data_IF_326247615963
#
_entry.id   IF_326247615963
#
_cell.length_a   1.000
_cell.length_b   1.000
_cell.length_c   1.000
_cell.angle_alpha   90.00
_cell.angle_beta   90.00
_cell.angle_gamma   90.00
#
_symmetry.space_group_name_H-M   'P 1'
#
loop_
_entity.id
_entity.type
_entity.pdbx_description
1 polymer ?
#
# COMPACT_ATOMS: atom_id res chain seq x y z
N UNK A 1 -12.92 23.59 -7.95
CA UNK A 1 -11.60 23.59 -9.31
C UNK A 1 -10.38 24.46 -9.19
N UNK A 2 -10.41 25.19 -8.19
CA UNK A 2 -9.05 25.62 -8.40
C UNK A 2 -8.03 25.03 -7.98
N UNK A 3 -8.13 24.01 -6.78
CA UNK A 3 -6.98 22.64 -6.45
C UNK A 3 -6.71 22.18 -7.58
N UNK A 4 -7.64 21.80 -8.69
CA UNK A 4 -7.09 21.20 -9.84
C UNK A 4 -6.19 21.56 -10.14
N UNK A 5 -6.55 23.22 -11.10
CA UNK A 5 -5.50 23.69 -11.30
C UNK A 5 -4.05 24.12 -11.03
N UNK A 6 -4.35 24.50 -9.48
CA UNK A 6 -2.94 24.55 -8.69
C UNK A 6 -2.18 23.40 -8.39
N UNK A 7 -2.73 22.07 -8.69
CA UNK A 7 -1.79 20.59 -8.79
C UNK A 7 -1.42 20.56 -9.98
N UNK A 8 -2.42 21.23 -11.36
CA UNK A 8 -1.02 21.18 -12.40
C UNK A 8 -1.62 20.03 -13.28
N UNK A 9 -3.49 19.38 -12.68
CA UNK A 9 -4.10 18.23 -13.16
C UNK A 9 -3.84 19.01 -14.95
N UNK A 10 -4.06 17.84 -16.15
CA UNK A 10 -3.61 18.29 -17.53
C UNK A 10 -4.78 17.84 -17.67
N UNK A 11 -5.59 16.93 -17.35
CA UNK A 11 -6.59 16.06 -17.72
C UNK A 11 -7.81 15.54 -16.80
N UNK A 12 -8.87 15.19 -17.33
CA UNK A 12 -9.79 15.11 -16.31
C UNK A 12 -10.73 13.85 -17.37
N UNK A 13 -10.76 13.05 -16.50
CA UNK A 13 -12.30 11.40 -16.67
C UNK A 13 -13.42 12.14 -15.86
N UNK A 14 -15.00 12.93 -16.55
CA UNK A 14 -15.79 12.94 -16.00
C UNK A 14 -17.06 11.54 -15.85
N UNK A 15 -17.27 10.97 -14.78
CA UNK A 15 -17.76 9.51 -14.65
C UNK A 15 -19.24 10.06 -14.47
N UNK A 16 -20.53 9.14 -14.44
CA UNK A 16 -22.21 9.28 -14.50
C UNK A 16 -22.26 8.88 -12.61
N UNK A 17 -23.14 9.98 -12.67
CA UNK A 17 -24.19 10.34 -13.49
C UNK A 17 -23.70 11.77 -14.46
N UNK A 18 -23.54 11.25 -15.19
CA UNK A 18 -23.35 12.62 -16.64
C UNK A 18 -23.98 13.76 -16.57
N UNK A 19 -25.46 13.61 -16.44
CA UNK A 19 -26.02 14.83 -16.49
C UNK A 19 -25.89 16.00 -15.41
N UNK A 20 -25.60 15.89 -14.39
CA UNK A 20 -25.66 17.24 -13.52
C UNK A 20 -24.20 17.58 -13.55
N UNK A 21 -23.28 16.56 -13.23
CA UNK A 21 -21.63 16.48 -13.12
C UNK A 21 -20.57 16.82 -14.19
N UNK A 22 -21.25 16.57 -15.79
CA UNK A 22 -20.57 16.64 -17.00
C UNK A 22 -20.54 18.22 -16.70
N UNK A 23 -19.37 18.39 -17.53
CA UNK A 23 -18.73 19.79 -17.75
C UNK A 23 -18.57 20.68 -16.51
N UNK A 24 -18.93 20.49 -15.37
CA UNK A 24 -18.55 20.64 -14.19
C UNK A 24 -16.98 21.80 -14.47
N UNK A 25 -15.91 20.81 -15.05
CA UNK A 25 -14.65 21.17 -14.78
C UNK A 25 -14.29 22.40 -16.12
N UNK A 26 -15.16 22.42 -17.12
CA UNK A 26 -15.10 23.26 -18.66
C UNK A 26 -15.89 24.22 -17.82
N UNK A 27 -17.08 24.57 -16.99
CA UNK A 27 -17.36 25.53 -16.30
C UNK A 27 -16.79 26.41 -15.57
N UNK A 28 -16.08 25.57 -15.05
CA UNK A 28 -15.22 26.29 -13.59
C UNK A 28 -14.05 26.73 -13.78
N UNK A 29 -13.15 26.23 -15.10
CA UNK A 29 -12.11 26.41 -15.38
C UNK A 29 -11.56 26.42 -16.73
N UNK A 30 -10.99 27.82 -17.24
CA UNK A 30 -10.74 28.62 -18.74
C UNK A 30 -9.32 29.45 -18.71
N UNK A 31 -9.30 28.87 -20.00
CA UNK A 31 -8.06 29.65 -20.89
C UNK A 31 -7.00 28.52 -20.98
N UNK A 32 -5.59 28.97 -20.93
CA UNK A 32 -4.44 28.36 -21.67
C UNK A 32 -4.29 27.05 -20.16
N UNK A 33 -4.58 27.23 -19.32
CA UNK A 33 -4.18 26.24 -18.62
C UNK A 33 -5.62 24.79 -18.09
N UNK A 34 -6.55 25.30 -18.71
CA UNK A 34 -7.71 24.59 -18.45
C UNK A 34 -7.11 23.17 -19.45
N UNK A 35 -7.92 21.71 -18.21
CA UNK A 35 -7.26 20.53 -18.10
C UNK A 35 -8.23 20.06 -19.87
N UNK A 36 -7.54 19.07 -20.08
CA UNK A 36 -8.68 18.25 -20.98
C UNK A 36 -9.70 17.59 -20.27
N UNK A 37 -11.24 17.44 -20.93
CA UNK A 37 -12.00 16.60 -20.34
C UNK A 37 -12.76 15.43 -21.19
N UNK A 38 -12.98 14.08 -20.45
CA UNK A 38 -13.27 13.51 -21.32
C UNK A 38 -14.79 13.39 -20.51
N UNK A 39 -15.51 12.97 -21.05
CA UNK A 39 -17.24 12.46 -20.37
C UNK A 39 -17.45 11.28 -20.66
N UNK A 40 -17.10 10.46 -19.09
CA UNK A 40 -17.42 8.87 -19.95
C UNK A 40 -18.97 8.28 -19.13
N UNK A 41 -19.97 8.39 -20.60
CA UNK A 41 -21.12 8.25 -20.21
C UNK A 41 -21.41 6.80 -20.01
N UNK A 42 -21.11 6.39 -21.28
CA UNK A 42 -21.43 5.00 -21.94
C UNK A 42 -19.88 3.94 -21.88
N UNK A 43 -20.20 2.65 -21.96
CA UNK A 43 -19.11 1.95 -22.38
C UNK A 43 -18.50 2.18 -23.81
N UNK A 44 -19.15 3.08 -24.33
CA UNK A 44 -18.24 3.35 -25.93
C UNK A 44 -17.43 4.71 -26.12
N UNK A 45 -17.32 5.17 -24.52
CA UNK A 45 -16.58 6.63 -24.33
C UNK A 45 -15.31 5.72 -23.74
N UNK A 46 -15.23 4.79 -23.28
CA UNK A 46 -13.90 3.84 -23.26
C UNK A 46 -12.48 4.27 -23.83
N UNK A 47 -12.55 4.06 -24.88
CA UNK A 47 -11.41 4.29 -26.11
C UNK A 47 -11.09 5.68 -25.84
N UNK A 48 -12.07 6.73 -25.62
CA UNK A 48 -11.50 7.85 -26.13
C UNK A 48 -10.95 8.34 -23.95
N UNK A 49 -11.40 7.77 -23.67
CA UNK A 49 -10.94 7.81 -22.08
C UNK A 49 -9.17 7.36 -21.88
N UNK A 50 -9.12 5.64 -22.80
CA UNK A 50 -7.96 5.20 -22.48
C UNK A 50 -6.71 6.34 -23.54
N UNK A 51 -7.62 7.02 -24.60
CA UNK A 51 -6.77 7.94 -25.53
C UNK A 51 -6.01 9.22 -24.53
N UNK A 52 -7.05 9.60 -23.89
CA UNK A 52 -6.89 10.73 -22.45
C UNK A 52 -5.76 10.05 -21.34
N UNK A 53 -5.85 8.51 -21.27
CA UNK A 53 -5.13 8.07 -20.17
C UNK A 53 -3.47 8.13 -20.76
N UNK A 54 -3.72 7.91 -22.01
CA UNK A 54 -2.09 7.36 -22.76
C UNK A 54 -1.42 8.43 -23.11
N UNK A 55 -2.07 9.78 -23.39
CA UNK A 55 -1.18 10.87 -23.21
C UNK A 55 -1.01 11.83 -21.51
N UNK A 56 -1.90 11.64 -21.18
CA UNK A 56 -1.57 12.29 -20.05
C UNK A 56 -1.34 11.69 -18.49
N UNK A 57 -1.19 10.02 -18.81
CA UNK A 57 -0.78 9.49 -17.72
C UNK A 57 0.97 10.06 -17.51
N UNK A 58 1.41 9.21 -16.24
CA UNK A 58 2.75 9.15 -16.20
C UNK A 58 2.67 7.66 -16.25
N UNK A 59 4.52 6.94 -16.70
CA UNK A 59 4.48 5.74 -16.47
C UNK A 59 4.26 5.55 -15.18
N UNK A 60 3.40 4.25 -14.95
CA UNK A 60 3.31 3.75 -13.59
C UNK A 60 4.59 3.92 -12.73
N UNK A 61 4.86 5.19 -12.09
CA UNK A 61 5.66 5.34 -11.02
C UNK A 61 5.11 4.11 -10.30
N UNK A 62 5.81 2.92 -10.12
CA UNK A 62 5.32 1.84 -8.70
C UNK A 62 4.70 2.56 -8.24
N UNK A 63 3.50 2.17 -7.89
CA UNK A 63 3.05 2.14 -6.50
C UNK A 63 3.85 1.95 -5.36
N UNK A 64 4.16 2.55 -3.83
CA UNK A 64 5.42 1.97 -3.38
C UNK A 64 4.42 1.13 -2.43
N UNK A 65 4.63 -0.44 -3.01
CA UNK A 65 4.04 -1.51 -2.22
C UNK A 65 5.62 -0.93 -1.21
N UNK A 66 4.78 -1.25 0.40
CA UNK A 66 5.76 -1.27 1.30
C UNK A 66 7.10 -2.48 1.00
N UNK A 67 8.14 -2.27 0.80
CA UNK A 67 9.04 -2.82 0.17
C UNK A 67 9.28 -3.67 1.33
N UNK A 68 8.43 -4.36 2.31
CA UNK A 68 8.37 -5.05 3.81
C UNK A 68 7.60 -5.43 4.13
N UNK A 69 7.56 -6.85 4.31
CA UNK A 69 6.76 -7.78 4.78
C UNK A 69 6.61 -7.97 6.22
N UNK A 70 5.14 -8.03 7.20
CA UNK A 70 4.68 -8.21 8.36
C UNK A 70 4.79 -9.47 9.09
N UNK A 71 5.84 -9.88 9.73
CA UNK A 71 5.46 -11.22 10.45
C UNK A 71 4.53 -11.07 11.86
N UNK A 72 3.14 -11.71 12.08
CA UNK A 72 2.27 -11.14 13.07
C UNK A 72 2.00 -12.48 13.82
N UNK A 73 1.13 -12.49 14.57
CA UNK A 73 1.26 -13.47 15.58
C UNK A 73 -0.26 -14.48 15.44
N UNK A 74 0.46 -15.68 15.14
CA UNK A 74 -1.23 -16.39 14.62
C UNK A 74 -1.96 -16.54 16.13
N UNK A 75 -0.95 -16.47 17.77
CA UNK A 75 -2.34 -16.86 18.79
C UNK A 75 -2.35 -15.68 19.64
N UNK A 76 -3.16 -15.54 20.92
CA UNK A 76 -2.90 -14.98 21.89
C UNK A 76 -1.86 -15.29 22.67
N UNK A 77 -0.76 -14.24 23.33
CA UNK A 77 0.21 -15.00 24.67
C UNK A 77 1.32 -13.60 24.75
N UNK A 78 2.42 -14.44 25.19
CA UNK A 78 3.56 -13.12 25.16
C UNK A 78 4.71 -13.59 24.84
N UNK A 79 5.12 -12.55 23.72
CA UNK A 79 5.99 -12.86 22.51
C UNK A 79 7.43 -12.68 23.36
N UNK A 80 8.27 -13.50 22.87
CA UNK A 80 9.59 -13.78 23.07
C UNK A 80 10.86 -14.03 21.52
N UNK A 81 10.92 -12.66 20.88
CA UNK A 81 12.11 -12.71 20.39
C UNK A 81 13.20 -13.98 19.91
N UNK A 82 13.35 -14.54 19.34
CA UNK A 82 14.29 -15.24 19.16
C UNK A 82 15.89 -14.99 19.66
N UNK A 83 16.75 -15.46 20.16
CA UNK A 83 17.80 -14.92 20.68
C UNK A 83 19.09 -15.05 19.89
N UNK A 84 19.56 -13.73 19.95
CA UNK A 84 20.40 -13.03 19.34
C UNK A 84 20.32 -13.03 17.52
N UNK A 85 18.96 -12.16 17.44
CA UNK A 85 18.43 -12.05 16.18
C UNK A 85 17.96 -10.36 16.07
N UNK A 86 18.74 -9.54 16.16
CA UNK A 86 18.73 -8.35 15.94
C UNK A 86 18.24 -7.31 14.62
N UNK A 87 17.63 -6.21 14.35
CA UNK A 87 17.65 -5.17 13.92
C UNK A 87 18.61 -5.04 12.57
N UNK A 88 18.58 -4.97 11.35
CA UNK A 88 19.62 -5.58 10.11
C UNK A 88 19.99 -6.65 9.81
N UNK A 89 19.62 -8.02 10.72
CA UNK A 89 19.90 -9.54 10.32
C UNK A 89 19.56 -9.91 9.66
N UNK A 90 19.61 -10.55 8.22
CA UNK A 90 19.66 -11.45 7.57
C UNK A 90 18.61 -12.68 7.81
N UNK A 91 17.51 -12.97 7.90
CA UNK A 91 16.22 -13.99 7.83
C UNK A 91 16.33 -15.12 6.96
N UNK A 92 16.08 -16.00 6.94
CA UNK A 92 15.68 -16.95 6.11
C UNK A 92 14.37 -17.39 5.82
N UNK A 93 13.71 -17.80 4.86
CA UNK A 93 12.35 -18.47 4.78
C UNK A 93 12.54 -19.64 5.76
N UNK A 94 11.21 -19.70 6.33
CA UNK A 94 10.91 -20.69 7.40
C UNK A 94 11.76 -20.76 8.53
N UNK A 95 12.79 -19.44 8.58
CA UNK A 95 13.26 -18.99 10.03
C UNK A 95 12.53 -18.75 11.04
N UNK A 96 12.69 -19.44 12.13
CA UNK A 96 11.93 -19.01 13.50
C UNK A 96 12.56 -17.51 13.85
N UNK A 97 11.78 -16.36 13.81
CA UNK A 97 12.39 -15.29 14.95
C UNK A 97 11.69 -15.06 16.08
N UNK A 98 10.95 -16.10 16.32
CA UNK A 98 10.57 -16.01 18.18
C UNK A 98 9.33 -16.84 18.34
N UNK A 99 8.85 -16.47 19.20
CA UNK A 99 7.90 -17.36 19.90
C UNK A 99 6.77 -16.43 20.28
N UNK A 100 5.32 -17.39 20.53
CA UNK A 100 4.97 -16.41 21.28
C UNK A 100 4.27 -17.79 22.71
N UNK A 101 4.58 -17.59 23.70
CA UNK A 101 4.25 -18.47 24.39
C UNK A 101 2.44 -18.41 25.18
N UNK A 102 2.16 -19.43 24.96
CA UNK A 102 0.65 -19.64 25.08
C UNK A 102 0.24 -20.41 26.28
N UNK A 103 -1.08 -20.18 26.91
CA UNK A 103 -1.49 -21.51 27.91
C UNK A 103 -1.34 -22.57 27.14
N UNK A 104 -1.31 -23.07 25.81
CA UNK A 104 -1.05 -24.45 25.43
C UNK A 104 0.24 -25.24 24.83
N UNK A 105 0.51 -24.16 25.03
CA UNK A 105 2.18 -23.76 24.94
C UNK A 105 2.65 -23.04 23.73
N UNK A 106 4.60 -22.64 23.78
CA UNK A 106 4.67 -21.68 22.90
C UNK A 106 4.18 -22.41 21.47
N UNK A 107 3.86 -21.16 20.48
CA UNK A 107 3.63 -20.89 18.71
C UNK A 107 4.87 -20.42 18.46
N UNK A 108 5.63 -21.05 17.10
CA UNK A 108 6.96 -20.72 16.67
C UNK A 108 6.06 -19.14 16.33
N UNK A 109 6.94 -17.92 15.57
CA UNK A 109 6.83 -17.27 14.76
C UNK A 109 7.85 -17.09 14.29
N UNK A 110 7.53 -17.28 12.56
CA UNK A 110 8.78 -17.83 11.31
C UNK A 110 8.40 -16.65 10.61
N UNK A 111 9.84 -16.34 9.39
CA UNK A 111 9.85 -15.50 8.48
C UNK A 111 9.01 -15.95 7.13
N UNK A 112 8.16 -15.61 6.87
CA UNK A 112 7.67 -16.34 5.88
C UNK A 112 8.46 -16.17 3.96
N UNK A 113 9.51 -15.32 3.87
CA UNK A 113 10.47 -15.27 3.23
C UNK A 113 11.47 -15.28 3.55
N UNK A 114 12.46 -14.78 3.17
CA UNK A 114 14.30 -14.21 3.46
C UNK A 114 14.37 -12.92 3.22
N UNK A 115 14.81 -12.30 4.03
CA UNK A 115 15.09 -10.59 4.38
C UNK A 115 15.32 -10.45 5.20
N UNK A 116 15.42 -9.27 5.38
CA UNK A 116 16.04 -8.32 6.58
C UNK A 116 15.01 -7.83 8.06
N UNK A 117 15.70 -8.64 8.96
CA UNK A 117 14.51 -7.79 9.81
C UNK A 117 15.22 -6.30 10.03
N UNK A 118 13.67 -5.81 9.69
CA UNK A 118 13.95 -4.25 9.58
C UNK A 118 13.54 -3.67 10.63
N UNK A 119 12.57 -4.35 11.42
CA UNK A 119 11.80 -3.24 12.59
C UNK A 119 11.60 -4.38 13.47
N UNK A 120 11.28 -4.44 14.86
CA UNK A 120 10.87 -5.00 15.84
C UNK A 120 9.57 -4.44 16.05
N UNK A 121 8.51 -4.97 16.13
CA UNK A 121 6.85 -3.81 16.08
C UNK A 121 6.31 -4.90 17.69
N UNK A 122 6.86 -5.49 17.93
CA UNK A 122 6.75 -6.17 19.42
C UNK A 122 7.60 -6.46 20.13
N UNK A 123 8.35 -6.24 21.06
CA UNK A 123 9.06 -6.71 22.44
C UNK A 123 8.96 -7.98 23.34
N UNK A 124 10.48 -7.95 23.41
CA UNK A 124 10.09 -9.31 24.84
C UNK A 124 9.15 -8.76 25.90
N UNK A 125 7.90 -10.01 26.02
CA UNK A 125 7.55 -9.94 27.51
C UNK A 125 6.43 -9.33 26.98
N UNK A 126 6.19 -8.69 25.55
CA UNK A 126 4.94 -7.95 25.12
C UNK A 126 3.57 -8.57 25.18
N UNK A 127 2.37 -8.54 25.71
CA UNK A 127 1.22 -9.02 25.14
C UNK A 127 1.00 -8.95 23.52
N UNK A 128 0.49 -10.36 23.24
CA UNK A 128 0.07 -9.97 21.67
C UNK A 128 -1.06 -10.34 21.50
N UNK A 129 -1.78 -10.26 20.90
CA UNK A 129 -2.87 -11.27 20.34
C UNK A 129 -2.99 -11.49 18.89
N UNK A 130 -3.60 -12.49 17.98
CA UNK A 130 -3.71 -12.58 16.56
C UNK A 130 -3.78 -11.94 15.68
N UNK A 131 -3.03 -12.02 14.60
CA UNK A 131 -2.83 -10.98 13.71
C UNK A 131 -2.49 -9.80 13.91
N UNK A 132 -2.11 -9.78 14.95
CA UNK A 132 -0.92 -8.56 15.90
C UNK A 132 0.57 -8.65 15.10
N UNK A 133 1.05 -7.50 14.75
CA UNK A 133 2.30 -7.41 13.94
C UNK A 133 3.56 -7.30 14.90
N UNK A 134 4.25 -8.20 14.96
CA UNK A 134 5.59 -8.41 15.64
C UNK A 134 6.83 -8.29 15.03
N UNK A 135 7.17 -8.27 13.40
CA UNK A 135 8.07 -7.87 12.88
C UNK A 135 7.88 -7.47 11.59
N UNK A 136 9.10 -6.09 11.24
CA UNK A 136 8.99 -6.22 9.41
C UNK A 136 10.20 -6.72 8.74
N UNK A 137 9.78 -7.24 7.95
CA UNK A 137 10.96 -8.09 6.87
C UNK A 137 10.72 -7.40 6.20
N UNK A 138 11.90 -6.61 5.09
CA UNK A 138 12.14 -5.72 3.84
C UNK A 138 13.45 -6.00 3.37
N UNK A 139 14.05 -5.78 2.45
CA UNK A 139 14.91 -6.02 1.53
C UNK A 139 15.00 -7.21 0.24
N UNK A 140 15.49 -7.06 -0.24
CA UNK A 140 15.95 -7.83 -1.39
C UNK A 140 17.34 -8.12 -0.94
N UNK A 141 17.93 -9.15 -1.14
CA UNK A 141 19.74 -9.66 -0.68
C UNK A 141 20.08 -9.62 -2.49
#
# INVERSE_FOLDING_TARGET
MRTLADLGVTAVIELPPAGTLAGLVKRELKGTGAPEIVTLNTPADLPAARDLIARHGAAPSHEPAPQFRVAVSASAGTFEPAAGLAEGDTVRAGQVIGHVATRQGPVEVAAHEAGVLTEWLAHHDDPVAPGQPLARIGGHL
#
